data_IF_539176658087
#
_entry.id   IF_539176658087
#
_cell.length_a   1.000
_cell.length_b   1.000
_cell.length_c   1.000
_cell.angle_alpha   90.00
_cell.angle_beta   90.00
_cell.angle_gamma   90.00
#
_symmetry.space_group_name_H-M   'P 1'
#
loop_
_entity.id
_entity.type
_entity.pdbx_description
1 polymer ?
#
# COMPACT_ATOMS: atom_id res chain seq x y z
N UNK A 1 -9.59 -19.81 7.29
CA UNK A 1 -8.97 -18.35 5.96
C UNK A 1 -8.40 -18.83 4.88
N UNK A 2 -8.76 -18.80 3.71
CA UNK A 2 -7.77 -19.07 2.49
C UNK A 2 -6.94 -17.85 2.41
N UNK A 3 -5.00 -18.30 2.51
CA UNK A 3 -4.31 -17.12 3.04
C UNK A 3 -4.59 -16.70 1.23
N UNK A 4 -4.55 -15.11 1.23
CA UNK A 4 -4.29 -14.52 0.26
C UNK A 4 -3.21 -14.19 -0.68
N UNK A 5 -2.82 -14.44 -1.31
CA UNK A 5 -0.66 -14.48 -2.13
C UNK A 5 -0.49 -13.26 -2.08
N UNK A 6 -1.89 -12.78 -2.71
CA UNK A 6 -1.57 -11.27 -3.44
C UNK A 6 -1.26 -10.49 -2.19
N UNK A 7 -2.53 -10.06 -1.13
CA UNK A 7 -2.21 -9.75 0.10
C UNK A 7 -0.96 -10.02 0.98
N UNK A 8 -0.15 -10.82 0.69
CA UNK A 8 1.34 -11.45 1.57
C UNK A 8 2.15 -11.28 1.15
N UNK A 9 2.08 -10.98 -0.67
CA UNK A 9 3.39 -10.27 -1.23
C UNK A 9 3.19 -8.92 -1.50
N UNK A 10 2.21 -8.13 -1.18
CA UNK A 10 1.58 -6.58 -0.80
C UNK A 10 2.51 -6.52 0.40
N UNK A 11 2.18 -7.21 1.13
CA UNK A 11 2.97 -7.28 2.53
C UNK A 11 4.44 -7.41 2.81
N UNK A 12 4.66 -8.33 2.17
CA UNK A 12 6.23 -8.80 2.32
C UNK A 12 7.27 -7.71 1.12
N UNK A 13 6.33 -7.04 0.25
CA UNK A 13 7.21 -5.44 -0.24
C UNK A 13 7.06 -4.66 0.43
N UNK A 14 5.73 -4.01 1.41
CA UNK A 14 6.26 -2.91 2.03
C UNK A 14 6.96 -3.18 3.32
N UNK A 15 7.48 -4.86 3.65
CA UNK A 15 8.15 -4.64 4.98
C UNK A 15 9.91 -4.58 4.13
N UNK A 16 10.56 -5.39 3.22
CA UNK A 16 11.51 -4.87 1.89
C UNK A 16 11.67 -3.53 2.14
N UNK A 17 10.53 -2.65 1.88
CA UNK A 17 10.67 -0.98 1.40
C UNK A 17 11.56 -0.57 2.85
N UNK A 18 11.10 -0.99 4.01
CA UNK A 18 11.75 -0.83 5.40
C UNK A 18 13.51 -0.93 5.25
N UNK A 19 14.13 -1.89 4.72
CA UNK A 19 15.54 -2.30 4.51
C UNK A 19 16.19 -1.63 3.05
N UNK A 20 15.46 -1.50 2.39
CA UNK A 20 15.96 -0.66 1.04
C UNK A 20 15.67 0.67 1.42
N UNK A 21 17.03 1.62 1.12
CA UNK A 21 17.14 3.02 0.97
C UNK A 21 15.85 3.78 0.06
N UNK A 22 15.40 4.55 0.97
CA UNK A 22 13.89 5.32 0.43
C UNK A 22 14.50 6.36 -0.52
N UNK A 23 15.61 7.12 -0.34
CA UNK A 23 15.92 8.14 -1.09
C UNK A 23 17.37 8.41 -1.13
N UNK A 24 18.09 8.93 -2.62
CA UNK A 24 19.26 9.36 -2.60
C UNK A 24 19.57 10.44 -2.61
N UNK A 25 20.39 11.76 -1.84
CA UNK A 25 20.45 12.86 -1.74
C UNK A 25 21.96 13.51 -1.25
N UNK A 26 22.45 13.99 -1.99
CA UNK A 26 23.85 15.05 -2.18
C UNK A 26 24.79 13.52 -2.16
N UNK A 27 24.71 12.49 -3.04
CA UNK A 27 25.21 11.52 -2.88
C UNK A 27 25.32 10.30 -1.98
N UNK A 28 24.29 10.70 -0.74
CA UNK A 28 24.40 9.89 0.26
C UNK A 28 22.76 9.07 -0.26
N UNK A 29 23.02 7.70 0.47
CA UNK A 29 21.67 6.78 0.72
C UNK A 29 20.92 7.13 1.56
N UNK A 30 19.63 7.77 1.87
CA UNK A 30 18.81 7.62 3.09
C UNK A 30 17.90 6.75 3.16
N UNK A 31 17.91 5.88 4.48
CA UNK A 31 17.26 4.63 5.08
C UNK A 31 15.95 5.69 5.60
N UNK A 32 14.48 4.64 5.14
CA UNK A 32 13.31 4.97 5.68
C UNK A 32 13.65 5.63 7.48
N UNK A 33 14.41 5.40 8.21
CA UNK A 33 14.74 5.53 9.76
C UNK A 33 15.26 6.89 9.62
N UNK A 34 15.86 7.22 8.74
CA UNK A 34 16.56 8.77 8.49
C UNK A 34 15.43 9.91 8.43
N UNK A 35 14.18 9.58 8.24
CA UNK A 35 12.95 10.58 7.82
C UNK A 35 12.17 10.87 9.07
N UNK A 36 11.86 12.46 9.72
CA UNK A 36 11.39 11.94 10.94
C UNK A 36 10.09 11.70 11.08
N UNK A 37 9.63 10.32 12.45
CA UNK A 37 8.60 10.00 12.22
C UNK A 37 7.43 10.56 11.84
N UNK A 38 6.97 11.61 11.98
CA UNK A 38 5.74 12.39 11.70
C UNK A 38 5.52 12.17 10.53
N UNK A 39 6.36 12.68 9.24
CA UNK A 39 6.56 12.21 7.92
C UNK A 39 6.28 10.67 7.43
N UNK A 40 6.21 9.22 8.39
CA UNK A 40 6.60 8.56 8.19
C UNK A 40 5.39 7.81 8.85
N UNK A 41 4.22 8.71 9.83
CA UNK A 41 2.99 8.46 9.93
C UNK A 41 2.24 7.25 9.11
N UNK A 42 1.60 7.85 7.90
CA UNK A 42 1.05 7.32 7.03
C UNK A 42 1.50 5.89 6.56
N UNK A 43 2.66 5.34 6.59
CA UNK A 43 3.78 4.25 6.42
C UNK A 43 3.60 2.96 7.50
N UNK A 44 4.05 4.01 8.66
CA UNK A 44 3.34 2.96 9.90
C UNK A 44 2.35 2.59 10.00
N UNK A 45 0.91 3.14 10.22
CA UNK A 45 0.08 3.19 9.83
C UNK A 45 -0.29 2.02 8.15
N UNK A 46 0.09 2.83 7.56
CA UNK A 46 -0.19 1.77 6.42
C UNK A 46 0.06 0.03 6.64
N UNK A 47 1.42 0.07 7.31
CA UNK A 47 2.03 -1.38 7.59
C UNK A 47 1.04 -2.20 8.20
N UNK A 48 0.47 -1.54 9.35
CA UNK A 48 -0.47 -2.15 10.25
C UNK A 48 -1.79 -2.40 10.05
N UNK A 49 -2.21 -1.65 8.69
CA UNK A 49 -3.67 -2.54 8.21
C UNK A 49 -3.21 -3.18 7.18
N UNK A 50 -2.12 -3.11 6.49
CA UNK A 50 -1.68 -4.20 5.97
C UNK A 50 -1.35 -5.78 6.20
N UNK A 51 -0.71 -5.85 7.69
CA UNK A 51 -0.87 -6.84 8.61
C UNK A 51 -2.49 -6.97 8.84
N UNK A 52 -3.22 -5.95 9.01
CA UNK A 52 -4.87 -6.38 9.27
C UNK A 52 -5.76 -7.11 7.96
N UNK A 53 -5.34 -6.79 7.02
CA UNK A 53 -5.47 -6.94 5.78
C UNK A 53 -5.03 -8.60 5.49
N UNK A 54 -3.89 -8.76 5.87
CA UNK A 54 -3.23 -10.28 5.69
C UNK A 54 -3.63 -11.09 6.50
N UNK A 55 -4.19 -10.74 7.87
CA UNK A 55 -4.39 -11.89 8.95
C UNK A 55 -5.91 -11.93 9.26
N UNK A 56 -6.54 -10.75 8.54
CA UNK A 56 -8.72 -11.09 9.13
C UNK A 56 -9.22 -10.65 7.45
N UNK A 57 -8.05 -10.59 6.56
CA UNK A 57 -8.73 -10.87 5.22
C UNK A 57 -9.48 -9.49 5.06
N UNK A 58 -9.66 -8.40 5.72
CA UNK A 58 -10.90 -7.13 5.65
C UNK A 58 -10.45 -6.98 4.36
N UNK A 59 -11.58 -6.49 3.50
CA UNK A 59 -11.67 -5.80 2.15
C UNK A 59 -11.01 -4.05 2.63
N UNK A 60 -11.81 -3.41 3.36
CA UNK A 60 -11.45 -2.15 3.69
C UNK A 60 -9.92 -2.07 4.18
N UNK A 61 -9.36 -2.69 4.84
CA UNK A 61 -8.00 -2.94 5.18
C UNK A 61 -7.20 -2.78 4.06
N UNK A 62 -7.22 -3.56 3.04
CA UNK A 62 -6.35 -3.71 1.73
C UNK A 62 -5.91 -2.02 1.17
N UNK A 63 -7.70 -1.60 0.92
CA UNK A 63 -8.10 0.00 0.70
C UNK A 63 -7.12 0.68 1.17
N UNK A 64 -7.39 0.70 2.62
CA UNK A 64 -6.59 1.87 3.66
C UNK A 64 -4.79 1.43 3.25
N UNK A 65 -4.63 0.02 3.62
CA UNK A 65 -3.14 0.10 3.42
C UNK A 65 -2.40 0.41 2.22
N UNK A 66 -3.56 0.43 1.10
CA UNK A 66 -3.27 0.91 -0.52
C UNK A 66 -3.24 2.69 -0.42
N UNK A 67 -3.67 3.32 0.33
CA UNK A 67 -4.01 4.71 0.52
C UNK A 67 -2.61 5.22 1.03
N UNK A 68 -2.24 4.59 2.28
CA UNK A 68 -1.53 5.08 3.17
C UNK A 68 0.38 4.79 2.54
N UNK A 69 -0.07 3.43 1.93
CA UNK A 69 1.68 2.96 1.32
C UNK A 69 2.06 3.86 -0.15
N UNK A 70 0.68 3.89 -0.27
CA UNK A 70 1.02 4.86 -2.06
C UNK A 70 1.32 6.44 -1.59
N UNK A 71 0.96 7.11 -0.33
CA UNK A 71 1.19 8.42 0.05
C UNK A 71 2.13 8.67 0.68
N UNK A 72 2.52 7.40 1.56
CA UNK A 72 3.90 7.91 2.50
C UNK A 72 4.89 8.54 1.70
N UNK A 73 5.50 7.71 0.38
CA UNK A 73 6.56 8.74 -0.54
C UNK A 73 6.60 9.99 -0.45
N UNK A 74 5.60 10.19 -0.68
CA UNK A 74 5.48 11.90 -1.60
C UNK A 74 5.39 12.87 0.23
N UNK A 75 5.38 12.69 1.31
CA UNK A 75 5.25 13.02 2.63
C UNK A 75 6.70 13.15 2.99
N UNK A 76 7.35 11.99 2.83
CA UNK A 76 9.04 12.09 3.09
C UNK A 76 9.91 12.61 2.09
N UNK A 77 9.23 12.21 0.81
CA UNK A 77 9.91 13.65 -0.24
C UNK A 77 9.85 14.96 0.02
N UNK A 78 8.84 15.19 0.64
CA UNK A 78 8.06 17.19 1.04
C UNK A 78 9.75 17.17 1.80
N UNK A 79 9.28 16.42 3.56
CA UNK A 79 10.32 16.92 4.29
C UNK A 79 11.89 17.14 3.74
N UNK A 80 11.81 15.74 2.75
CA UNK A 80 13.99 15.89 2.53
C UNK A 80 13.87 17.25 1.66
N UNK A 81 12.49 17.26 0.73
CA UNK A 81 13.02 18.63 0.10
C UNK A 81 13.12 20.07 0.64
N UNK A 82 12.76 19.96 2.35
CA UNK A 82 12.34 21.41 3.00
C UNK A 82 13.87 21.27 3.37
N UNK A 83 14.61 19.99 4.27
CA UNK A 83 15.83 19.63 4.62
C UNK A 83 17.20 19.85 4.05
N UNK A 84 17.21 19.31 2.73
CA UNK A 84 18.20 19.37 1.83
C UNK A 84 18.40 20.18 1.34
N UNK A 85 19.97 20.64 1.38
CA UNK A 85 20.31 21.88 0.03
C UNK A 85 19.99 21.01 -1.64
N UNK A 86 20.34 19.26 -1.61
CA UNK A 86 20.65 18.87 -2.68
C UNK A 86 18.85 18.31 -2.58
N UNK A 87 18.37 18.10 -4.18
CA UNK A 87 17.37 17.88 -4.52
C UNK A 87 17.47 16.10 -4.18
N UNK A 88 16.27 15.24 -3.04
CA UNK A 88 16.22 14.20 -3.47
C UNK A 88 15.73 13.57 -4.36
N UNK A 89 16.38 12.33 -4.53
CA UNK A 89 15.97 11.71 -5.79
C UNK A 89 15.17 10.08 -5.72
N UNK A 90 13.97 9.73 -5.72
CA UNK A 90 13.68 8.29 -5.29
C UNK A 90 14.49 7.17 -5.90
N UNK A 91 14.69 6.15 -4.91
CA UNK A 91 15.40 5.21 -4.19
C UNK A 91 14.13 3.49 -3.95
N UNK A 92 15.16 2.64 -4.12
CA UNK A 92 14.18 1.51 -4.00
C UNK A 92 13.37 1.26 -3.37
N UNK A 93 13.73 1.67 -2.03
CA UNK A 93 12.09 1.48 -0.98
C UNK A 93 10.78 2.36 -1.22
N UNK A 94 11.38 3.60 -2.08
CA UNK A 94 10.18 4.05 -2.74
C UNK A 94 8.94 3.73 -3.33
N UNK A 95 10.03 2.78 -4.66
CA UNK A 95 9.70 1.50 -5.60
C UNK A 95 8.68 0.37 -5.15
N UNK A 96 9.35 -0.37 -3.84
CA UNK A 96 8.83 -1.00 -3.15
C UNK A 96 7.48 -0.65 -2.55
N UNK A 97 7.37 0.53 -1.77
CA UNK A 97 6.32 0.46 -0.78
C UNK A 97 4.77 1.39 -2.10
N UNK A 98 5.62 1.80 -3.51
CA UNK A 98 4.38 1.87 -4.18
C UNK A 98 4.01 0.59 -4.76
N UNK A 99 4.62 -0.38 -5.04
CA UNK A 99 4.09 -1.72 -5.59
C UNK A 99 3.20 -2.94 -4.96
N UNK A 100 3.75 -2.16 -3.25
CA UNK A 100 2.88 -2.84 -2.25
C UNK A 100 1.56 -2.11 -2.52
N UNK A 101 1.45 -1.04 -2.10
CA UNK A 101 0.05 -0.16 -2.30
C UNK A 101 -0.97 0.02 -3.58
N UNK A 102 -0.22 -0.34 -4.67
CA UNK A 102 -0.76 -0.75 -5.98
C UNK A 102 -1.53 -2.66 -5.60
N UNK A 103 -0.39 -2.79 -5.11
CA UNK A 103 -0.94 -4.49 -4.79
C UNK A 103 -2.58 -4.62 -4.08
N UNK A 104 -1.89 -4.01 -2.99
CA UNK A 104 -3.23 -3.71 -2.02
C UNK A 104 -4.94 -3.10 -2.78
N UNK A 105 -4.30 -1.97 -3.86
CA UNK A 105 -5.27 -1.54 -4.44
C UNK A 105 -5.73 -2.67 -5.41
N UNK A 106 -5.30 -3.30 -6.30
CA UNK A 106 -5.61 -4.59 -7.48
C UNK A 106 -6.51 -5.91 -6.23
N UNK A 107 -5.89 -6.07 -5.04
CA UNK A 107 -6.44 -7.15 -4.42
C UNK A 107 -7.92 -5.99 -3.88
N UNK A 108 -8.05 -5.29 -3.25
CA UNK A 108 -9.49 -4.48 -3.41
C UNK A 108 -10.48 -4.48 -4.51
N UNK A 109 -9.71 -3.90 -6.04
CA UNK A 109 -10.61 -3.91 -6.79
C UNK A 109 -10.96 -5.23 -7.34
N UNK A 110 -10.33 -6.29 -6.97
CA UNK A 110 -10.66 -7.96 -7.55
C UNK A 110 -12.07 -8.09 -6.79
N UNK A 111 -11.86 -7.92 -5.28
CA UNK A 111 -12.90 -7.99 -4.39
C UNK A 111 -14.20 -6.99 -4.64
N UNK A 112 -14.11 -5.62 -5.27
CA UNK A 112 -15.42 -5.21 -5.67
C UNK A 112 -16.08 -5.97 -7.12
N UNK A 113 -15.16 -6.21 -7.82
CA UNK A 113 -15.66 -7.29 -9.01
C UNK A 113 -15.89 -8.49 -8.64
N UNK A 114 -15.27 -8.95 -7.74
CA UNK A 114 -16.32 -10.90 -7.51
C UNK A 114 -17.67 -10.84 -6.66
N UNK A 115 -17.70 -9.55 -5.67
CA UNK A 115 -19.09 -9.03 -4.99
C UNK A 115 -20.01 -8.80 -5.69
N UNK A 116 -19.69 -7.93 -7.12
CA UNK A 116 -20.28 -7.17 -8.18
C UNK A 116 -20.77 -8.34 -9.16
N UNK A 117 -20.07 -9.33 -8.99
CA UNK A 117 -20.38 -10.44 -10.05
C UNK A 117 -21.68 -12.06 -9.22
N UNK A 118 -21.62 -12.21 -8.00
CA UNK A 118 -22.33 -12.51 -7.11
C UNK A 118 -23.79 -11.76 -6.96
N UNK A 119 -23.61 -10.74 -6.44
CA UNK A 119 -24.79 -10.01 -6.73
C UNK A 119 -25.74 -9.78 -8.23
N UNK A 120 -25.16 -9.61 -9.03
CA UNK A 120 -25.42 -10.11 -10.24
C UNK A 120 -26.27 -11.80 -10.65
N UNK A 121 -25.15 -12.33 -10.30
CA UNK A 121 -26.11 -14.09 -9.99
C UNK A 121 -27.52 -14.07 -8.90
N UNK A 122 -26.75 -13.49 -8.38
CA UNK A 122 -28.34 -13.85 -7.10
C UNK A 122 -29.63 -12.76 -7.49
N UNK A 123 -29.15 -11.68 -8.27
CA UNK A 123 -30.53 -10.76 -8.90
C UNK A 123 -30.93 -11.74 -10.14
N UNK A 124 -30.61 -12.21 -10.71
CA UNK A 124 -30.70 -13.34 -11.79
C UNK A 124 -31.22 -14.76 -11.12
N UNK A 125 -31.00 -15.22 -10.45
CA UNK A 125 -31.32 -16.84 -9.79
C UNK A 125 -32.56 -16.19 -9.00
N UNK A 126 -32.67 -14.88 -8.51
CA UNK A 126 -34.11 -14.50 -7.74
C UNK A 126 -35.41 -14.13 -8.54
N UNK A 127 -35.01 -14.23 -10.06
CA UNK A 127 -35.78 -13.59 -10.83
C UNK A 127 -36.31 -11.93 -11.05
N UNK A 128 -35.82 -11.27 -10.31
CA UNK A 128 -36.09 -9.88 -10.98
C UNK A 128 -35.59 -9.52 -11.84
N UNK A 129 -34.85 -10.16 -12.71
CA UNK A 129 -34.48 -9.50 -14.31
C UNK A 129 -35.43 -10.24 -15.65
N UNK A 130 -36.68 -10.67 -15.34
CA UNK A 130 -37.45 -11.49 -16.27
C UNK A 130 -39.10 -10.56 -16.22
N UNK A 131 -39.25 -9.79 -15.67
CA UNK A 131 -40.32 -8.64 -15.86
C UNK A 131 -39.93 -7.47 -16.69
#
# INVERSE_FOLDING_TARGET
MRLNLLRLLAFVLALFSLAAPWFKAGGTWLPVTSIPPLFLAPYYAGLAVAGVAVAKGERYASLAAACMLSTSPAYAYFVLKLTSSANPSPALGVSLCLLSGSLFAADWLKELRSGSAADLEDQVAGGELTR
#
